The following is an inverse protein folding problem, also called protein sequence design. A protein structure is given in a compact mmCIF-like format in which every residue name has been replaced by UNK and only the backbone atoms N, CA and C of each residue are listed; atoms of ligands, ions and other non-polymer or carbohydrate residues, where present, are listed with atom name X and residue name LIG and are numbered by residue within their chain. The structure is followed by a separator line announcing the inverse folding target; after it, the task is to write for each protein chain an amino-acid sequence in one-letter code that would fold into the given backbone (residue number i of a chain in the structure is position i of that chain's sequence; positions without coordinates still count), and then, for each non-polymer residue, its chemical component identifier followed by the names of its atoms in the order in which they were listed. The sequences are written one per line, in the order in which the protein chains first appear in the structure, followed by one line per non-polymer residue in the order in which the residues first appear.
data_IF_146547305249
#
_entry.id   IF_146547305249
#
_cell.length_a   1.000
_cell.length_b   1.000
_cell.length_c   1.000
_cell.angle_alpha   90.00
_cell.angle_beta   90.00
_cell.angle_gamma   90.00
#
_symmetry.space_group_name_H-M   'P 1'
#
loop_
_entity.id
_entity.type
_entity.pdbx_description
1 polymer ?
#
# COMPACT_ATOMS: atom_id res chain seq x y z
N UNK A 1 8.16 -9.01 26.63
CA UNK A 1 7.95 -8.30 25.39
C UNK A 1 6.61 -7.97 24.96
N UNK A 2 6.43 -6.67 25.15
CA UNK A 2 5.57 -5.96 25.37
C UNK A 2 4.26 -6.27 24.06
N UNK A 3 3.72 -7.48 23.73
CA UNK A 3 2.75 -8.35 23.32
C UNK A 3 1.91 -7.51 22.67
N UNK A 4 1.39 -5.85 22.90
CA UNK A 4 0.56 -4.97 22.10
C UNK A 4 1.68 -4.58 21.23
N UNK A 5 2.39 -4.16 21.48
CA UNK A 5 3.06 -3.75 19.94
C UNK A 5 3.61 -4.87 18.88
N UNK A 6 3.22 -4.53 17.76
CA UNK A 6 3.47 -4.70 16.88
C UNK A 6 4.49 -4.16 16.11
N UNK A 7 5.12 -5.47 15.15
CA UNK A 7 6.48 -4.72 14.71
C UNK A 7 6.06 -4.55 13.04
N UNK A 8 5.11 -5.23 12.79
CA UNK A 8 4.48 -5.23 11.34
C UNK A 8 4.62 -3.64 10.74
N UNK A 9 4.42 -2.35 11.30
CA UNK A 9 4.09 -1.58 10.98
C UNK A 9 5.75 -0.56 10.52
N UNK A 10 6.74 -1.79 11.44
CA UNK A 10 8.17 -0.94 11.51
C UNK A 10 8.89 -2.08 10.47
N UNK A 11 8.32 -3.08 10.01
CA UNK A 11 8.95 -3.98 9.28
C UNK A 11 8.58 -4.01 7.76
N UNK A 12 9.18 -4.25 7.11
CA UNK A 12 8.92 -4.50 5.78
C UNK A 12 8.74 -5.51 5.16
N UNK A 13 7.65 -6.06 4.43
CA UNK A 13 7.34 -7.11 4.21
C UNK A 13 7.46 -7.00 2.54
N UNK A 14 7.74 -8.55 2.32
CA UNK A 14 7.53 -8.36 0.38
C UNK A 14 6.57 -9.50 0.16
N UNK A 15 5.55 -8.63 -0.53
CA UNK A 15 3.98 -9.35 -0.91
C UNK A 15 4.03 -9.84 -2.10
N UNK A 16 3.13 -10.95 -2.77
CA UNK A 16 3.24 -10.99 -3.82
C UNK A 16 1.71 -9.82 -4.44
N UNK A 17 1.74 -9.31 -5.87
CA UNK A 17 1.18 -8.82 -6.43
C UNK A 17 -0.09 -10.08 -6.90
N UNK A 18 -1.31 -9.31 -6.94
CA UNK A 18 -2.32 -10.83 -6.84
C UNK A 18 -2.56 -10.34 -8.16
N UNK A 19 -3.03 -9.19 -8.37
CA UNK A 19 -3.49 -8.45 -10.16
C UNK A 19 -3.57 -7.01 -10.31
N UNK A 20 -3.43 -6.78 -10.95
CA UNK A 20 -2.81 -5.18 -11.87
C UNK A 20 -4.33 -5.14 -12.55
N UNK A 21 -5.29 -4.24 -12.80
CA UNK A 21 -6.41 -3.50 -13.60
C UNK A 21 -6.58 -2.37 -13.63
N UNK A 22 -6.28 -2.10 -15.00
CA UNK A 22 -6.61 -0.14 -15.40
C UNK A 22 -7.87 -0.24 -15.65
N UNK A 23 -8.24 0.81 -14.94
CA UNK A 23 -9.84 1.04 -14.99
C UNK A 23 -9.85 3.09 -15.20
N UNK A 24 -9.94 3.20 -16.46
CA UNK A 24 -9.73 4.85 -17.21
C UNK A 24 -8.22 5.42 -17.08
N UNK A 25 -7.88 6.25 -16.15
CA UNK A 25 -6.86 6.80 -16.48
C UNK A 25 -6.04 6.44 -15.16
N UNK A 26 -6.70 5.13 -14.30
CA UNK A 26 -6.09 4.57 -13.16
C UNK A 26 -5.92 3.42 -13.13
N UNK A 27 -4.77 2.99 -12.21
CA UNK A 27 -4.15 1.33 -11.85
C UNK A 27 -5.04 1.06 -10.62
N UNK A 28 -5.51 -0.38 -10.44
CA UNK A 28 -5.01 -0.27 -8.95
C UNK A 28 -4.70 -2.19 -8.81
N UNK A 29 -3.69 -2.09 -8.06
CA UNK A 29 -3.19 -3.20 -7.68
C UNK A 29 -3.08 -3.80 -6.40
N UNK A 30 -4.13 -5.15 -6.47
CA UNK A 30 -3.72 -5.90 -5.21
C UNK A 30 -3.00 -6.74 -4.93
N UNK A 31 -2.53 -6.69 -3.66
CA UNK A 31 -1.40 -7.22 -3.43
C UNK A 31 -1.82 -8.10 -1.90
N UNK A 32 -1.38 -9.07 -1.81
CA UNK A 32 -1.40 -10.09 -0.66
C UNK A 32 -0.41 -9.85 0.43
N UNK A 33 -1.29 -9.28 1.94
CA UNK A 33 -0.32 -9.28 2.65
C UNK A 33 -0.27 -9.79 3.50
N UNK A 34 -0.33 -11.24 3.88
CA UNK A 34 -0.98 -12.45 4.68
C UNK A 34 -0.38 -12.47 6.25
N UNK A 35 0.61 -11.47 6.74
CA UNK A 35 1.07 -11.79 8.06
C UNK A 35 1.03 -10.40 8.34
N UNK A 36 0.59 -8.98 7.44
CA UNK A 36 0.62 -8.21 8.25
C UNK A 36 -1.33 -7.60 8.84
N UNK A 37 -1.27 -6.58 9.99
CA UNK A 37 -2.12 -6.25 10.69
C UNK A 37 -2.94 -5.53 9.75
N UNK A 38 -4.45 -5.87 9.62
CA UNK A 38 -5.15 -5.10 8.51
C UNK A 38 -5.44 -3.61 9.08
N UNK A 39 -5.76 -2.87 8.32
CA UNK A 39 -5.43 -1.20 8.09
C UNK A 39 -6.47 -1.32 8.49
N UNK A 40 -6.69 0.18 9.20
CA UNK A 40 -8.22 1.12 9.27
C UNK A 40 -7.75 2.04 8.13
N UNK A 41 -9.10 2.23 7.67
CA UNK A 41 -9.35 3.50 6.82
C UNK A 41 -8.73 4.79 6.95
N UNK A 42 -7.76 5.11 5.96
CA UNK A 42 -7.03 6.56 6.35
C UNK A 42 -6.07 6.41 6.87
N UNK A 43 -5.33 4.82 7.13
CA UNK A 43 -4.08 4.85 7.16
C UNK A 43 -3.16 4.49 5.50
N UNK A 44 -2.08 4.54 5.28
CA UNK A 44 -1.40 4.24 4.45
C UNK A 44 -0.31 3.26 4.55
N UNK A 45 0.22 3.10 3.32
CA UNK A 45 1.72 2.25 2.97
C UNK A 45 2.92 2.52 2.40
N UNK A 46 4.05 2.63 2.45
CA UNK A 46 4.93 2.84 2.40
C UNK A 46 5.15 1.59 1.13
N UNK A 47 5.00 2.09 -0.41
CA UNK A 47 5.44 0.75 -1.64
C UNK A 47 6.81 1.13 -2.29
N UNK A 48 7.30 0.09 -2.78
CA UNK A 48 8.32 0.21 -3.23
C UNK A 48 8.46 -1.24 -4.65
N UNK A 49 8.41 -1.86 -5.85
CA UNK A 49 8.62 -2.66 -6.21
C UNK A 49 9.79 -3.73 -5.31
N UNK A 50 9.99 -4.68 -6.13
CA UNK A 50 10.75 -5.60 -5.43
C UNK A 50 12.28 -5.61 -6.62
N UNK A 51 12.02 -5.28 -7.83
CA UNK A 51 13.01 -4.98 -8.38
C UNK A 51 13.09 -3.51 -8.95
N UNK A 52 13.85 -3.11 -9.68
CA UNK A 52 14.46 -1.83 -10.35
C UNK A 52 13.86 -0.71 -9.56
N UNK A 53 13.91 -1.04 -8.35
CA UNK A 53 14.05 0.11 -7.19
C UNK A 53 14.77 0.58 -6.35
N UNK A 54 15.54 1.54 -5.94
CA UNK A 54 15.98 1.72 -4.45
C UNK A 54 17.58 2.27 -5.52
N UNK A 55 17.32 2.82 -6.70
CA UNK A 55 18.97 3.43 -6.75
C UNK A 55 19.39 2.51 -8.48
N UNK A 56 20.57 2.89 -9.15
CA UNK A 56 21.00 2.41 -9.94
C UNK A 56 21.37 3.62 -11.28
N UNK A 57 21.59 3.09 -12.43
CA UNK A 57 22.31 3.89 -13.47
C UNK A 57 20.69 4.43 -14.36
N UNK A 58 20.01 3.73 -13.75
CA UNK A 58 18.73 4.14 -14.89
C UNK A 58 17.42 5.29 -14.21
N UNK A 59 16.71 5.81 -15.10
CA UNK A 59 15.87 6.16 -13.74
C UNK A 59 14.96 5.85 -12.90
N UNK A 60 15.44 4.76 -12.26
CA UNK A 60 14.26 3.74 -11.52
C UNK A 60 13.97 5.20 -10.24
N UNK A 61 12.95 4.44 -9.74
CA UNK A 61 12.64 5.75 -8.27
C UNK A 61 13.27 4.87 -7.14
N UNK A 62 14.01 5.76 -5.99
CA UNK A 62 15.22 5.32 -5.41
C UNK A 62 14.24 5.24 -3.56
N UNK A 63 13.21 6.26 -3.44
CA UNK A 63 12.65 6.10 -2.48
C UNK A 63 11.37 5.79 -2.48
N UNK A 64 10.59 5.01 -1.60
CA UNK A 64 9.11 3.74 -1.62
C UNK A 64 8.14 4.97 -1.76
N UNK A 65 7.08 4.60 -2.50
CA UNK A 65 5.97 5.73 -2.50
C UNK A 65 4.80 5.52 -1.35
N UNK A 66 4.00 6.56 -1.01
CA UNK A 66 3.17 6.35 0.35
C UNK A 66 2.00 6.52 -0.54
N UNK A 67 0.97 5.07 -0.57
CA UNK A 67 -0.14 5.37 -1.03
C UNK A 67 -1.26 4.63 0.03
N UNK A 68 -2.00 5.27 0.07
CA UNK A 68 -3.83 5.37 0.95
C UNK A 68 -3.77 3.76 0.44
N UNK A 69 -4.48 3.09 1.33
CA UNK A 69 -5.64 1.59 1.01
C UNK A 69 -6.40 2.08 0.24
N UNK A 70 -7.13 1.52 -1.15
CA UNK A 70 -8.04 1.73 -1.50
C UNK A 70 -9.07 0.98 -0.90
N UNK A 71 -8.84 -0.33 -0.75
CA UNK A 71 -9.72 -1.34 -0.24
C UNK A 71 -8.99 -2.59 0.44
N UNK A 72 -9.30 -2.87 1.31
CA UNK A 72 -8.96 -4.45 1.73
C UNK A 72 -9.66 -5.45 2.23
N UNK A 73 -9.53 -6.43 1.74
CA UNK A 73 -10.34 -7.62 2.06
C UNK A 73 -10.09 -8.22 3.11
N UNK A 74 -11.32 -9.63 3.38
CA UNK A 74 -10.84 -10.18 4.84
C UNK A 74 -9.97 -11.75 4.71
N UNK A 75 -9.42 -11.58 3.14
CA UNK A 75 -8.08 -12.85 3.02
C UNK A 75 -6.73 -12.26 3.29
N UNK A 76 -6.63 -10.89 3.23
CA UNK A 76 -5.56 -10.02 3.81
C UNK A 76 -5.26 -9.16 2.05
N UNK A 77 -5.75 -9.69 0.80
CA UNK A 77 -5.94 -8.29 0.22
C UNK A 77 -5.70 -7.27 0.20
N UNK A 78 -5.04 -6.20 -0.20
CA UNK A 78 -4.93 -4.87 0.08
C UNK A 78 -5.07 -4.20 -1.55
N UNK A 79 -5.99 -3.53 -1.50
CA UNK A 79 -6.49 -2.74 -3.11
C UNK A 79 -5.60 -1.29 -3.17
N UNK A 80 -3.99 -0.86 -3.97
CA UNK A 80 -4.05 0.25 -4.16
C UNK A 80 -4.32 0.56 -5.43
N UNK A 81 -4.74 2.74 -5.33
CA UNK A 81 -5.16 2.90 -6.65
C UNK A 81 -4.36 4.29 -6.88
N UNK A 82 -4.00 3.92 -8.24
CA UNK A 82 -2.72 5.55 -8.49
C UNK A 82 -2.92 5.87 -9.91
N UNK A 83 -2.81 6.62 -9.97
CA UNK A 83 -2.21 7.41 -11.50
C UNK A 83 -0.84 7.53 -11.79
N UNK A 84 -0.63 7.67 -13.03
CA UNK A 84 0.79 7.39 -13.56
C UNK A 84 0.87 8.42 -14.29
N UNK A 85 2.22 8.93 -12.95
CA UNK A 85 2.26 10.84 -13.08
C UNK A 85 3.68 10.51 -12.92
N UNK A 86 4.42 9.59 -12.64
CA UNK A 86 6.43 9.86 -12.56
C UNK A 86 6.28 9.02 -12.33
N UNK A 87 8.22 8.73 -12.25
CA UNK A 87 8.60 7.27 -12.37
C UNK A 87 8.54 6.32 -11.37
N UNK A 88 7.90 6.69 -9.86
CA UNK A 88 7.53 5.50 -9.17
C UNK A 88 6.14 4.60 -9.19
N UNK A 89 5.38 5.68 -10.00
CA UNK A 89 3.66 5.47 -10.22
C UNK A 89 3.85 4.53 -11.87
N UNK A 90 4.59 4.64 -12.52
CA UNK A 90 4.92 4.55 -13.87
C UNK A 90 5.78 2.74 -13.37
N UNK A 91 6.71 3.06 -12.42
CA UNK A 91 7.19 1.25 -12.16
C UNK A 91 6.07 0.71 -11.16
N UNK A 92 5.38 1.25 -10.45
CA UNK A 92 4.20 0.07 -10.22
C UNK A 92 3.35 -0.23 -10.86
N UNK A 93 3.19 0.83 -12.33
CA UNK A 93 2.12 0.39 -13.08
C UNK A 93 2.51 -0.95 -14.07
N UNK A 94 3.71 -1.47 -14.03
CA UNK A 94 4.40 -2.52 -14.62
C UNK A 94 4.58 -3.58 -14.18
N UNK A 95 4.07 -3.86 -12.52
CA UNK A 95 3.63 -4.68 -11.28
C UNK A 95 2.69 -5.87 -12.08
N UNK A 96 2.93 -7.33 -12.37
CA UNK A 96 1.69 -7.83 -12.65
C UNK A 96 2.06 -9.12 -11.82
N UNK A 97 0.72 -9.68 -11.87
CA UNK A 97 0.55 -11.17 -10.66
C UNK A 97 1.77 -11.83 -10.69
N UNK A 98 2.16 -12.16 -8.97
CA UNK A 98 4.10 -12.66 -8.83
C UNK A 98 4.85 -11.79 -8.89
N UNK A 99 4.44 -10.72 -9.01
CA UNK A 99 5.88 -10.32 -8.97
C UNK A 99 5.47 -9.42 -7.69
N UNK A 100 6.85 -9.22 -7.12
CA UNK A 100 7.10 -8.55 -5.80
C UNK A 100 6.68 -7.54 -5.07
N UNK A 101 6.37 -6.91 -4.40
CA UNK A 101 6.14 -5.17 -3.33
C UNK A 101 6.54 -5.69 -2.39
N UNK A 102 7.23 -4.50 -2.02
CA UNK A 102 7.59 -4.57 -0.63
C UNK A 102 6.63 -3.40 0.32
N UNK A 103 5.62 -3.85 1.35
CA UNK A 103 4.80 -2.94 1.78
C UNK A 103 5.57 -2.51 3.46
N UNK A 104 5.78 -1.57 3.83
CA UNK A 104 5.89 -1.08 4.93
C UNK A 104 4.72 0.03 5.49
N UNK A 105 3.75 -1.32 6.77
CA UNK A 105 2.99 -0.61 7.13
C UNK A 105 2.17 -1.23 7.40
N UNK A 106 0.31 -0.77 8.28
CA UNK A 106 0.05 0.19 7.89
C UNK A 106 0.19 1.59 8.58
N UNK A 107 0.65 2.09 8.21
CA UNK A 107 1.13 3.78 8.94
C UNK A 107 0.03 4.57 9.64
N UNK A 108 0.22 5.81 10.15
CA UNK A 108 -0.44 6.96 10.09
C UNK A 108 -1.72 6.35 11.17
N UNK A 109 -2.72 7.44 11.22
CA UNK A 109 -2.94 7.36 12.01
C UNK A 109 -5.27 7.41 11.27
N UNK A 110 -5.70 6.57 11.73
CA UNK A 110 -6.79 5.90 10.89
C UNK A 110 -7.78 6.94 11.03
N UNK A 111 -9.15 6.94 10.51
CA UNK A 111 -10.12 7.92 10.41
C UNK A 111 -10.55 7.29 11.67
N UNK A 112 -11.52 7.88 12.61
CA UNK A 112 -12.41 7.43 13.22
C UNK A 112 -14.03 7.74 12.91
N UNK A 113 -14.65 6.54 13.20
CA UNK A 113 -16.15 6.89 12.84
C UNK A 113 -16.58 7.64 14.22
N UNK A 114 -17.04 9.26 13.34
CA UNK A 114 -17.63 10.37 14.16
C UNK A 114 -18.72 9.24 15.40
N UNK A 115 -18.44 9.76 16.40
CA UNK A 115 -19.67 9.32 17.97
C UNK A 115 -20.61 10.41 17.65
N UNK A 116 -22.29 9.93 18.26
CA UNK A 116 -23.50 10.63 17.85
C UNK A 116 -23.06 11.96 18.35
N UNK A 117 -22.46 12.58 19.41
CA UNK A 117 -22.13 13.70 20.18
C UNK A 117 -21.35 14.60 19.37
N UNK A 118 -20.51 13.69 18.77
CA UNK A 118 -18.94 14.61 17.58
C UNK A 118 -19.68 14.67 16.22
N UNK A 119 -20.36 13.74 15.96
CA UNK A 119 -20.98 14.14 14.08
C UNK A 119 -20.43 15.57 13.63
N UNK A 120 -19.96 15.80 13.25
CA UNK A 120 -19.69 16.87 11.44
C UNK A 120 -21.41 17.11 11.56
N UNK A 121 -21.60 18.85 11.74
CA UNK A 121 -22.69 19.64 11.52
C UNK A 121 -22.23 19.50 10.20
N UNK A 122 -22.52 19.00 9.16
CA UNK A 122 -22.33 18.84 7.94
C UNK A 122 -22.38 19.83 7.20
#
# INVERSE_FOLDING_TARGET
MNGDRTLAPFGRRLCPVVSHVAIGAYDVISVLDAEGPPPDPGQFYMLAASERWGGGADERPFLPRAFSVLRRHEDGRLDFLFENVGPGTRRLCELRAGDGLWLLGPLGVGFRAPDKRSAPAA
#
